data_IF_934923879238
#
_entry.id   IF_934923879238
#
_cell.length_a   1.000
_cell.length_b   1.000
_cell.length_c   1.000
_cell.angle_alpha   90.00
_cell.angle_beta   90.00
_cell.angle_gamma   90.00
#
_symmetry.space_group_name_H-M   'P 1'
#
loop_
_entity.id
_entity.type
_entity.pdbx_description
1 polymer ?
#
# COMPACT_ATOMS: atom_id res chain seq x y z
N UNK A 1 -7.28 17.70 14.04
CA UNK A 1 -7.17 16.30 13.83
C UNK A 1 -6.44 15.82 12.43
N UNK A 2 -4.63 15.22 12.69
CA UNK A 2 -4.23 14.91 11.10
C UNK A 2 -4.91 13.58 10.38
N UNK A 3 -4.78 12.95 9.59
CA UNK A 3 -5.20 12.26 8.74
C UNK A 3 -3.83 11.09 9.20
N UNK A 4 -4.60 9.89 9.31
CA UNK A 4 -3.19 8.87 9.71
C UNK A 4 -2.36 7.69 8.15
N UNK A 5 -2.97 8.67 6.94
CA UNK A 5 -2.04 8.10 5.87
C UNK A 5 -1.83 9.66 5.10
N UNK A 6 -1.32 9.70 4.72
CA UNK A 6 -0.01 10.89 3.95
C UNK A 6 -0.95 11.50 2.84
N UNK A 7 -0.63 12.45 2.06
CA UNK A 7 -1.30 13.16 1.15
C UNK A 7 -1.21 12.33 -0.26
N UNK A 8 -0.15 12.04 -0.32
CA UNK A 8 0.67 10.96 -1.87
C UNK A 8 -0.42 9.77 -1.70
N UNK A 9 -0.67 8.95 -0.29
CA UNK A 9 -1.50 7.89 -0.79
C UNK A 9 -2.94 8.06 -0.82
N UNK A 10 -3.31 9.81 -0.47
CA UNK A 10 -4.96 9.80 -0.96
C UNK A 10 -4.62 10.11 -2.56
N UNK A 11 -3.97 10.79 -2.77
CA UNK A 11 -3.73 11.03 -4.27
C UNK A 11 -3.83 9.97 -5.12
N UNK A 12 -2.84 8.63 -4.65
CA UNK A 12 -3.09 7.47 -5.03
C UNK A 12 -4.50 6.65 -5.19
N UNK A 13 -5.13 6.37 -3.71
CA UNK A 13 -6.34 6.31 -4.35
C UNK A 13 -7.51 6.77 -4.79
N UNK A 14 -7.37 8.33 -4.94
CA UNK A 14 -8.15 9.09 -6.10
C UNK A 14 -7.85 8.29 -7.20
N UNK A 15 -6.50 8.28 -7.51
CA UNK A 15 -6.65 7.85 -9.17
C UNK A 15 -7.13 6.50 -9.15
N UNK A 16 -6.56 5.64 -8.57
CA UNK A 16 -6.98 4.62 -8.21
C UNK A 16 -8.55 3.82 -8.42
N UNK A 17 -9.47 5.06 -7.50
CA UNK A 17 -10.74 4.65 -7.93
C UNK A 17 -11.52 5.10 -8.97
N UNK A 18 -10.80 6.54 -9.61
CA UNK A 18 -11.21 7.18 -10.94
C UNK A 18 -10.69 5.56 -12.11
N UNK A 19 -9.63 5.23 -12.20
CA UNK A 19 -9.32 4.33 -13.42
C UNK A 19 -8.88 3.00 -12.58
N UNK A 20 -10.47 2.23 -12.25
CA UNK A 20 -10.32 1.58 -12.02
C UNK A 20 -9.49 -0.15 -12.58
N UNK A 21 -9.62 0.09 -14.03
CA UNK A 21 -9.36 -0.85 -14.63
C UNK A 21 -7.81 -1.27 -14.66
N UNK A 22 -7.40 0.22 -14.59
CA UNK A 22 -5.50 -0.07 -14.63
C UNK A 22 -4.96 -0.42 -12.87
N UNK A 23 -3.84 -0.69 -12.66
CA UNK A 23 -3.40 -0.93 -11.74
C UNK A 23 -1.99 0.66 -11.07
N UNK A 24 -2.14 1.49 -10.03
CA UNK A 24 -1.39 1.89 -9.62
C UNK A 24 -0.16 1.21 -8.95
N UNK A 25 1.07 1.79 -10.20
CA UNK A 25 2.53 1.30 -9.60
C UNK A 25 2.83 2.25 -8.85
N UNK A 26 3.18 3.33 -8.87
CA UNK A 26 3.87 4.43 -7.65
C UNK A 26 3.55 5.91 -8.01
N UNK A 27 3.83 6.54 -7.25
CA UNK A 27 3.56 7.86 -7.63
C UNK A 27 4.82 8.72 -7.03
N UNK A 28 4.65 10.61 -7.25
CA UNK A 28 5.80 11.64 -6.81
C UNK A 28 5.39 12.57 -7.26
N UNK A 29 6.04 13.44 -5.88
CA UNK A 29 5.80 15.00 -6.08
C UNK A 29 6.12 15.62 -7.14
N UNK A 30 5.06 16.78 -7.53
CA UNK A 30 5.24 17.93 -8.67
C UNK A 30 6.31 18.93 -7.94
N UNK A 31 4.59 19.25 -7.77
CA UNK A 31 4.51 20.64 -7.43
C UNK A 31 3.73 20.86 -5.93
N UNK A 32 3.82 21.83 -4.66
CA UNK A 32 2.75 22.37 -3.69
C UNK A 32 2.42 24.25 -4.29
N UNK A 33 1.07 24.59 -4.08
CA UNK A 33 0.96 25.75 -3.40
C UNK A 33 0.95 25.92 -1.70
N UNK A 34 -0.13 27.24 -1.63
CA UNK A 34 -0.59 27.03 -0.35
C UNK A 34 -1.53 26.43 0.42
N UNK A 35 -2.30 25.35 -0.76
CA UNK A 35 -3.47 25.20 -0.77
C UNK A 35 -3.60 23.47 -1.21
N UNK A 36 -2.67 23.55 -2.23
CA UNK A 36 -2.58 21.99 -2.59
C UNK A 36 -1.59 21.71 -2.64
N UNK A 37 -1.56 20.16 -3.03
CA UNK A 37 -0.35 19.38 -3.30
C UNK A 37 -0.32 18.69 -5.01
N UNK A 38 0.43 18.64 -5.67
CA UNK A 38 -0.08 17.93 -7.06
C UNK A 38 1.40 16.87 -7.23
N UNK A 39 0.70 15.41 -7.55
CA UNK A 39 1.28 14.66 -7.50
C UNK A 39 1.14 13.66 -9.10
N UNK A 40 1.94 13.53 -9.62
CA UNK A 40 2.08 12.66 -10.36
C UNK A 40 2.17 11.22 -10.23
N UNK A 41 0.87 9.76 -10.69
CA UNK A 41 0.70 8.89 -10.57
C UNK A 41 0.91 7.76 -11.38
N UNK A 42 1.80 6.65 -11.62
CA UNK A 42 1.81 6.06 -12.56
C UNK A 42 0.87 4.73 -12.95
N UNK A 43 0.44 4.76 -13.44
CA UNK A 43 -0.56 3.57 -13.82
C UNK A 43 -0.33 2.51 -14.57
N UNK A 44 -0.68 1.23 -14.87
CA UNK A 44 -0.49 0.05 -15.59
C UNK A 44 -1.36 -0.02 -15.92
N UNK A 45 -1.92 -0.79 -17.41
CA UNK A 45 -3.09 -1.10 -17.67
C UNK A 45 -2.45 -3.30 -17.62
N UNK A 46 -3.31 -3.91 -16.90
CA UNK A 46 -3.23 -5.31 -16.93
C UNK A 46 -3.95 -6.10 -18.42
N UNK A 47 -4.36 -5.42 -19.41
CA UNK A 47 -4.95 -6.05 -20.11
C UNK A 47 -4.23 -5.93 -21.37
N UNK A 48 -3.22 -4.95 -22.08
CA UNK A 48 -2.25 -4.95 -22.47
C UNK A 48 -1.34 -5.54 -22.71
N UNK A 49 -0.88 -6.32 -24.01
CA UNK A 49 -0.07 -7.04 -24.15
C UNK A 49 1.51 -7.44 -24.06
N UNK A 50 1.88 -6.16 -24.32
CA UNK A 50 3.23 -6.07 -23.64
C UNK A 50 3.36 -5.80 -22.35
N UNK A 51 2.68 -5.13 -21.32
CA UNK A 51 2.58 -5.13 -19.78
C UNK A 51 2.48 -6.83 -19.87
N UNK A 52 1.88 -8.03 -20.37
CA UNK A 52 1.04 -9.37 -20.06
C UNK A 52 2.98 -10.33 -20.26
N UNK A 53 3.39 -9.96 -21.75
CA UNK A 53 4.69 -10.60 -22.23
C UNK A 53 5.61 -9.78 -21.47
N UNK A 54 5.92 -9.09 -20.86
CA UNK A 54 7.34 -8.27 -20.46
C UNK A 54 7.56 -9.03 -19.11
N UNK A 55 8.60 -10.17 -18.43
CA UNK A 55 8.72 -10.78 -17.61
C UNK A 55 9.23 -9.67 -16.27
N UNK A 56 9.70 -8.37 -16.44
CA UNK A 56 9.61 -7.28 -15.63
C UNK A 56 8.55 -6.79 -14.57
N UNK A 57 7.88 -7.04 -15.40
CA UNK A 57 6.71 -6.07 -14.84
C UNK A 57 5.37 -6.97 -14.56
N UNK A 58 5.15 -7.84 -15.77
CA UNK A 58 3.62 -8.78 -15.36
C UNK A 58 3.72 -9.43 -14.23
N UNK A 59 4.35 -9.24 -13.07
CA UNK A 59 3.84 -9.66 -11.80
C UNK A 59 2.36 -8.24 -11.24
N UNK A 60 2.45 -7.67 -11.73
CA UNK A 60 1.26 -6.52 -11.48
C UNK A 60 0.04 -6.83 -11.90
N UNK A 61 -0.05 -7.89 -12.84
CA UNK A 61 -1.29 -8.49 -13.69
C UNK A 61 -2.08 -9.52 -13.16
N UNK A 62 -1.42 -10.32 -11.82
CA UNK A 62 -1.92 -11.13 -11.14
C UNK A 62 -2.91 -10.66 -10.07
N UNK A 63 -3.85 -11.24 -10.25
CA UNK A 63 -5.47 -10.93 -9.32
C UNK A 63 -4.60 -10.51 -7.83
N UNK A 64 -3.81 -10.77 -7.35
CA UNK A 64 -3.58 -10.25 -5.93
C UNK A 64 -3.36 -8.63 -6.09
N UNK A 65 -2.44 -7.99 -7.14
CA UNK A 65 -1.83 -7.01 -6.99
C UNK A 65 -3.52 -6.19 -7.79
N UNK A 66 -4.53 -6.46 -7.55
CA UNK A 66 -5.37 -5.51 -7.54
C UNK A 66 -5.74 -4.82 -6.34
N UNK A 67 -6.01 -3.27 -6.41
CA UNK A 67 -6.33 -2.51 -5.59
C UNK A 67 -5.18 -2.33 -4.64
N UNK A 68 -3.77 -2.09 -4.93
CA UNK A 68 -2.54 -2.00 -4.37
C UNK A 68 -2.89 -0.91 -3.29
N UNK A 69 -3.50 0.52 -4.04
CA UNK A 69 -3.34 1.94 -3.09
C UNK A 69 -4.12 1.71 -2.05
N UNK A 70 -5.50 1.21 -2.52
CA UNK A 70 -6.63 1.26 -1.71
C UNK A 70 -6.02 0.24 -0.35
N UNK A 71 -5.08 -0.77 -0.22
CA UNK A 71 -4.67 -1.74 0.77
C UNK A 71 -3.07 -1.57 1.75
N UNK A 72 -2.59 -0.18 0.67
CA UNK A 72 -1.78 0.52 1.93
C UNK A 72 -0.57 -0.62 1.12
N UNK A 73 0.07 -0.98 -0.35
CA UNK A 73 1.45 -2.03 -1.07
C UNK A 73 1.75 -0.93 -1.69
N UNK A 74 0.91 0.03 -2.05
CA UNK A 74 2.10 1.18 -2.48
C UNK A 74 3.50 1.99 -1.65
N UNK A 75 4.45 2.27 -2.48
CA UNK A 75 5.58 2.64 -1.80
C UNK A 75 4.92 4.07 -0.47
N UNK A 76 4.25 4.93 -1.05
CA UNK A 76 3.37 6.10 -0.44
C UNK A 76 2.59 5.20 1.01
N UNK A 77 2.08 4.42 0.12
CA UNK A 77 0.86 3.54 1.29
C UNK A 77 1.67 2.73 2.48
N UNK A 78 2.72 2.19 2.11
CA UNK A 78 3.79 1.26 2.80
C UNK A 78 4.28 2.29 3.96
N UNK A 79 4.55 3.59 3.29
CA UNK A 79 5.15 4.01 4.77
C UNK A 79 4.19 4.65 6.32
N UNK A 80 2.93 4.77 6.01
CA UNK A 80 2.22 5.02 6.87
C UNK A 80 1.86 3.91 7.84
N UNK A 81 2.13 3.03 7.46
CA UNK A 81 2.00 1.57 7.55
C UNK A 81 3.20 1.30 9.25
N UNK A 82 4.21 1.92 9.32
CA UNK A 82 4.93 1.85 10.68
C UNK A 82 5.67 0.35 10.03
N UNK A 83 6.39 -0.16 9.27
CA UNK A 83 6.74 -1.39 8.90
C UNK A 83 7.82 -1.00 8.64
N UNK A 84 8.80 -2.09 9.97
CA UNK A 84 10.33 -1.53 9.72
C UNK A 84 11.17 -3.17 10.19
N UNK A 85 12.60 -2.95 10.33
CA UNK A 85 12.95 -4.20 11.26
C UNK A 85 13.52 -3.12 12.43
N UNK A 86 14.01 -3.85 13.58
CA UNK A 86 14.31 -3.57 14.84
C UNK A 86 13.05 -3.03 15.93
N UNK A 87 13.93 -2.65 17.25
CA UNK A 87 12.99 -2.36 18.81
C UNK A 87 12.07 -0.93 18.10
N UNK A 88 12.41 -0.26 17.09
CA UNK A 88 11.25 0.87 16.85
C UNK A 88 9.82 0.45 16.02
N UNK A 89 9.92 -0.89 15.90
CA UNK A 89 8.95 -1.35 14.94
C UNK A 89 8.27 -2.53 15.83
N UNK A 90 8.45 -2.62 16.99
CA UNK A 90 8.16 -3.98 18.12
C UNK A 90 6.47 -3.86 17.82
N UNK A 91 5.30 -2.28 17.15
CA UNK A 91 3.76 -2.45 17.01
C UNK A 91 3.81 -3.26 15.75
N UNK A 92 4.88 -3.79 14.51
CA UNK A 92 3.94 -4.34 13.68
C UNK A 92 4.63 -5.65 13.34
N UNK A 93 5.25 -5.95 14.41
CA UNK A 93 5.91 -7.39 14.04
C UNK A 93 4.78 -8.77 14.39
N UNK A 94 5.11 -9.07 12.69
CA UNK A 94 3.79 -10.29 12.38
C UNK A 94 3.12 -9.16 11.03
N UNK A 95 3.63 -8.15 10.83
CA UNK A 95 2.99 -7.65 9.43
C UNK A 95 2.12 -6.75 9.50
N UNK A 96 1.46 -6.52 10.93
CA UNK A 96 0.56 -5.07 10.72
C UNK A 96 0.16 -4.78 12.71
N UNK A 97 -0.07 -3.63 12.54
CA UNK A 97 -0.66 -3.55 14.03
C UNK A 97 -1.44 -4.52 14.54
N UNK A 98 -2.46 -4.21 13.39
CA UNK A 98 -3.89 -5.20 13.96
C UNK A 98 -3.23 -7.07 14.59
N UNK A 99 -2.07 -6.97 13.73
CA UNK A 99 -1.71 -8.84 13.71
C UNK A 99 -0.69 -8.80 14.75
N UNK A 100 0.30 -7.58 15.18
CA UNK A 100 0.72 -7.46 16.33
C UNK A 100 -0.17 -7.14 17.57
N UNK A 101 -1.35 -7.31 17.41
CA UNK A 101 -2.16 -6.58 18.67
C UNK A 101 -2.81 -8.34 18.62
N UNK A 102 -3.53 -8.81 18.03
CA UNK A 102 -4.41 -10.05 17.88
C UNK A 102 -3.39 -11.18 18.21
N UNK A 103 -2.01 -11.23 18.31
CA UNK A 103 -0.99 -12.03 19.13
C UNK A 103 -1.07 -11.79 19.82
N UNK A 104 -1.05 -10.93 20.51
CA UNK A 104 -0.29 -10.53 22.41
C UNK A 104 -1.61 -10.60 22.96
N UNK A 105 -3.14 -10.32 22.76
CA UNK A 105 -4.23 -10.43 23.00
C UNK A 105 -4.86 -11.65 22.90
N UNK A 106 -4.34 -12.62 22.67
CA UNK A 106 -4.66 -14.20 22.44
C UNK A 106 -4.08 -15.00 23.34
N UNK A 107 -4.96 -15.56 24.11
CA UNK A 107 -4.66 -16.84 25.36
C UNK A 107 -4.09 -17.76 24.79
N UNK A 108 -3.18 -18.71 25.06
CA UNK A 108 -3.06 -19.81 24.75
C UNK A 108 -3.19 -20.71 25.49
N UNK A 109 -4.22 -21.81 25.32
CA UNK A 109 -4.72 -22.81 26.21
C UNK A 109 -3.90 -24.03 25.50
N UNK A 110 -3.33 -25.18 26.60
CA UNK A 110 -2.81 -25.81 25.79
C UNK A 110 -3.36 -26.85 26.51
N UNK A 111 -3.61 -28.24 25.59
CA UNK A 111 -4.18 -29.50 26.40
C UNK A 111 -3.46 -29.73 27.27
N UNK A 112 -2.15 -29.78 27.27
CA UNK A 112 -1.30 -29.81 28.71
C UNK A 112 -0.41 -28.72 29.43
N UNK A 113 0.05 -28.42 30.18
CA UNK A 113 0.73 -27.89 30.58
C UNK A 113 1.83 -28.33 30.84
#
# INVERSE_FOLDING_TARGET
MKPYRNLQSIAEERVGRRMGSLRVLNSYWVAQDSSYKYYEVILIDPSHNAIRRDPKINWIVKAVHKHRELRGLTSSGRSSRGLGKGYRYSQTIGGSRRAAWRRRNRLHLHKKR
#
